data_IF_662032855465
#
_entry.id   IF_662032855465
#
_cell.length_a   1.000
_cell.length_b   1.000
_cell.length_c   1.000
_cell.angle_alpha   90.00
_cell.angle_beta   90.00
_cell.angle_gamma   90.00
#
_symmetry.space_group_name_H-M   'P 1'
#
loop_
_entity.id
_entity.type
_entity.pdbx_description
1 polymer ?
#
# COMPACT_ATOMS: atom_id res chain seq x y z
N UNK A 1 -12.42 -1.87 -21.04
CA UNK A 1 -11.96 -0.85 -20.01
C UNK A 1 -12.52 0.41 -20.33
N UNK A 2 -13.07 0.98 -19.41
CA UNK A 2 -13.36 2.43 -18.87
C UNK A 2 -12.27 3.01 -19.56
N UNK A 3 -13.45 4.25 -20.51
CA UNK A 3 -11.82 5.60 -20.75
C UNK A 3 -11.80 6.27 -20.01
N UNK A 4 -12.50 6.20 -18.90
CA UNK A 4 -12.34 7.55 -17.56
C UNK A 4 -11.06 7.31 -17.23
N UNK A 5 -11.08 8.83 -16.63
CA UNK A 5 -9.37 9.12 -16.27
C UNK A 5 -9.64 8.36 -14.45
N UNK A 6 -8.09 8.03 -13.91
CA UNK A 6 -8.44 7.58 -12.40
C UNK A 6 -8.72 8.67 -11.27
N UNK A 7 -9.18 9.94 -11.82
CA UNK A 7 -9.44 10.75 -10.18
C UNK A 7 -11.40 10.83 -11.20
N UNK A 8 -11.63 10.09 -12.13
CA UNK A 8 -13.68 9.73 -12.31
C UNK A 8 -13.44 8.81 -11.91
N UNK A 9 -12.53 7.70 -12.24
CA UNK A 9 -12.91 6.51 -11.60
C UNK A 9 -13.17 6.51 -9.60
N UNK A 10 -11.79 7.46 -8.96
CA UNK A 10 -12.35 7.05 -7.84
C UNK A 10 -13.45 7.76 -7.14
N UNK A 11 -14.17 8.66 -8.07
CA UNK A 11 -14.84 9.71 -7.61
C UNK A 11 -16.34 8.62 -7.76
N UNK A 12 -16.56 7.67 -9.05
CA UNK A 12 -17.76 7.16 -9.43
C UNK A 12 -17.65 5.51 -8.92
N UNK A 13 -16.60 4.91 -9.67
CA UNK A 13 -16.19 3.82 -9.18
C UNK A 13 -17.20 3.05 -7.66
N UNK A 14 -18.12 2.26 -8.18
CA UNK A 14 -18.81 1.61 -6.52
C UNK A 14 -19.77 2.97 -5.96
N UNK A 15 -20.05 3.92 -6.63
CA UNK A 15 -20.76 4.76 -5.53
C UNK A 15 -21.99 4.81 -6.48
N UNK A 16 -22.30 3.77 -7.27
CA UNK A 16 -23.49 3.87 -8.10
C UNK A 16 -24.69 4.39 -7.08
N UNK A 17 -26.13 5.50 -7.22
CA UNK A 17 -27.14 5.64 -6.51
C UNK A 17 -27.82 4.53 -6.14
N UNK A 18 -28.76 4.57 -5.14
CA UNK A 18 -29.29 3.08 -4.73
C UNK A 18 -30.53 3.03 -5.51
N UNK A 19 -30.75 1.97 -5.73
CA UNK A 19 -31.58 1.74 -7.01
C UNK A 19 -32.93 1.84 -6.15
N UNK A 20 -32.63 1.59 -4.84
CA UNK A 20 -34.31 1.00 -3.89
C UNK A 20 -34.92 2.52 -3.61
N UNK A 21 -33.95 3.71 -3.17
CA UNK A 21 -34.36 4.79 -2.48
C UNK A 21 -33.86 6.07 -2.99
N UNK A 22 -33.13 6.31 -4.31
CA UNK A 22 -32.38 7.03 -5.29
C UNK A 22 -30.85 8.18 -4.90
N UNK A 23 -30.63 7.43 -3.25
CA UNK A 23 -29.99 8.04 -2.73
C UNK A 23 -28.55 8.18 -3.37
N UNK A 24 -27.72 9.15 -3.17
CA UNK A 24 -26.12 9.26 -3.98
C UNK A 24 -25.78 8.37 -3.46
N UNK A 25 -25.40 8.76 -2.24
CA UNK A 25 -24.52 7.72 -1.02
C UNK A 25 -24.78 6.49 -1.13
N UNK A 26 -23.92 5.44 -1.39
CA UNK A 26 -24.53 3.90 -1.13
C UNK A 26 -24.63 3.70 0.71
N UNK A 27 -25.83 2.66 1.12
CA UNK A 27 -26.54 2.94 2.10
C UNK A 27 -24.89 1.15 2.69
N UNK A 28 -25.17 1.37 3.78
CA UNK A 28 -24.45 0.32 4.36
C UNK A 28 -24.94 -0.48 5.17
N UNK A 29 -24.92 -2.04 4.56
CA UNK A 29 -25.43 -3.60 4.51
C UNK A 29 -24.35 -3.99 6.11
N UNK A 30 -25.11 -3.64 7.18
CA UNK A 30 -24.31 -4.10 8.80
C UNK A 30 -25.04 -5.71 8.51
N UNK A 31 -26.19 -6.27 7.66
CA UNK A 31 -26.34 -7.98 7.69
C UNK A 31 -25.01 -8.55 8.07
N UNK A 32 -25.24 -9.44 8.73
CA UNK A 32 -24.06 -10.55 8.89
C UNK A 32 -24.76 -11.87 8.25
N UNK A 33 -26.24 -12.56 8.94
CA UNK A 33 -27.16 -13.36 7.50
C UNK A 33 -27.97 -12.45 6.41
N UNK A 34 -28.34 -13.49 5.66
CA UNK A 34 -29.20 -13.05 4.61
C UNK A 34 -30.36 -14.12 4.36
N UNK A 35 -31.13 -13.89 3.76
CA UNK A 35 -32.62 -14.55 3.61
C UNK A 35 -32.35 -15.54 2.61
N UNK A 36 -32.65 -16.70 2.99
CA UNK A 36 -32.47 -17.81 2.06
C UNK A 36 -33.92 -18.41 1.67
N UNK A 37 -34.10 -19.05 0.50
CA UNK A 37 -35.11 -19.71 -0.43
C UNK A 37 -35.59 -21.41 0.54
N UNK A 38 -36.55 -21.84 0.94
CA UNK A 38 -36.69 -23.14 1.24
C UNK A 38 -35.63 -24.47 1.07
N UNK A 39 -34.58 -24.64 -0.27
CA UNK A 39 -33.92 -25.71 -0.25
C UNK A 39 -32.48 -24.86 -0.23
N UNK A 40 -32.33 -23.46 0.42
CA UNK A 40 -31.16 -22.75 1.03
C UNK A 40 -30.29 -22.11 -0.52
N UNK A 41 -31.21 -21.89 -1.29
CA UNK A 41 -31.08 -20.73 -2.49
C UNK A 41 -30.95 -19.02 -2.16
N UNK A 42 -30.13 -18.87 -2.56
CA UNK A 42 -29.61 -17.25 -2.61
C UNK A 42 -30.35 -16.34 -3.15
N UNK A 43 -31.54 -16.11 -2.54
CA UNK A 43 -32.27 -15.02 -2.97
C UNK A 43 -32.27 -13.84 -4.11
N UNK A 44 -30.98 -13.14 -3.44
CA UNK A 44 -30.27 -12.10 -3.72
C UNK A 44 -28.47 -12.11 -3.71
N UNK A 45 -28.00 -13.49 -4.19
CA UNK A 45 -27.01 -13.56 -4.27
C UNK A 45 -26.04 -13.63 -2.92
N UNK A 46 -26.51 -13.09 -1.72
CA UNK A 46 -26.15 -13.10 -0.37
C UNK A 46 -26.33 -14.44 0.34
N UNK A 47 -25.72 -15.11 1.30
CA UNK A 47 -26.11 -15.98 2.30
C UNK A 47 -25.46 -15.21 3.40
N UNK A 48 -23.94 -14.95 3.74
CA UNK A 48 -23.40 -14.92 4.83
C UNK A 48 -22.04 -13.72 4.82
N UNK A 49 -22.14 -12.96 5.69
CA UNK A 49 -20.98 -11.75 5.32
C UNK A 49 -19.33 -11.90 4.74
N UNK A 50 -19.23 -13.14 5.49
CA UNK A 50 -18.01 -13.54 5.40
C UNK A 50 -17.85 -14.10 3.95
N UNK A 51 -19.05 -14.47 3.32
CA UNK A 51 -18.60 -15.02 1.36
C UNK A 51 -18.74 -14.02 0.81
N UNK A 52 -20.03 -13.20 1.24
CA UNK A 52 -20.24 -11.28 0.51
C UNK A 52 -20.82 -10.05 1.58
N UNK A 53 -20.80 -9.35 0.80
CA UNK A 53 -21.74 -8.11 1.21
C UNK A 53 -21.65 -7.15 0.23
N UNK A 54 -23.32 -6.59 0.18
CA UNK A 54 -23.09 -5.79 -0.87
C UNK A 54 -22.35 -4.15 -0.87
N UNK A 55 -21.74 -3.71 0.51
CA UNK A 55 -21.23 -2.70 0.76
C UNK A 55 -19.33 -3.33 0.70
N UNK A 56 -19.10 -4.18 0.74
CA UNK A 56 -17.83 -5.02 0.58
C UNK A 56 -18.06 -5.31 -1.09
N UNK A 57 -18.78 -5.45 -1.43
CA UNK A 57 -18.51 -5.25 -3.61
C UNK A 57 -18.78 -4.13 -3.70
N UNK A 58 -19.06 -3.29 -3.50
CA UNK A 58 -19.04 -2.06 -3.56
C UNK A 58 -17.48 -1.33 -3.69
N UNK A 59 -16.97 -1.61 -2.92
CA UNK A 59 -15.61 -1.82 -2.24
C UNK A 59 -14.61 -2.17 -3.37
N UNK A 60 -15.29 -3.29 -3.54
CA UNK A 60 -14.01 -4.49 -4.60
C UNK A 60 -14.20 -3.82 -6.09
N UNK A 61 -15.47 -3.14 -6.74
CA UNK A 61 -15.83 -2.73 -7.94
C UNK A 61 -14.79 -1.51 -7.97
N UNK A 62 -14.30 -0.79 -7.10
CA UNK A 62 -14.13 0.52 -6.83
C UNK A 62 -12.25 0.28 -7.19
N UNK A 63 -11.89 -0.86 -6.23
CA UNK A 63 -10.60 -1.12 -6.73
C UNK A 63 -10.41 -2.34 -7.20
N UNK A 64 -11.08 -2.51 -8.48
CA UNK A 64 -10.74 -3.34 -9.74
C UNK A 64 -10.62 -1.82 -10.99
N UNK A 65 -11.52 -1.34 -10.57
CA UNK A 65 -11.71 0.06 -11.88
C UNK A 65 -10.51 1.03 -11.83
N UNK A 66 -9.65 1.35 -10.63
CA UNK A 66 -8.71 2.30 -10.33
C UNK A 66 -7.72 1.42 -10.82
N UNK A 67 -7.28 -0.21 -9.88
CA UNK A 67 -5.55 -0.51 -10.39
C UNK A 67 -6.50 -1.27 -11.84
N UNK A 68 -7.61 -1.66 -12.43
CA UNK A 68 -7.48 -2.19 -13.99
C UNK A 68 -7.62 -3.87 -13.85
N UNK A 69 -7.70 -3.96 -12.39
CA UNK A 69 -7.92 -5.76 -12.70
C UNK A 69 -9.61 -6.13 -12.78
N UNK A 70 -9.53 -7.96 -12.55
CA UNK A 70 -10.57 -8.72 -13.13
C UNK A 70 -11.22 -8.90 -11.78
N UNK A 71 -10.19 -9.41 -10.63
CA UNK A 71 -10.75 -9.42 -9.13
C UNK A 71 -10.44 -8.67 -8.41
N UNK A 72 -11.29 -8.11 -7.08
CA UNK A 72 -11.07 -7.74 -6.18
C UNK A 72 -10.96 -8.35 -4.93
N UNK A 73 -10.10 -8.55 -3.75
CA UNK A 73 -10.20 -8.47 -2.22
C UNK A 73 -9.93 -7.94 -1.32
N UNK A 74 -11.24 -7.81 -0.68
CA UNK A 74 -11.25 -7.26 1.03
C UNK A 74 -10.82 -7.56 2.16
N UNK A 75 -9.95 -7.30 2.89
CA UNK A 75 -9.44 -7.67 3.87
C UNK A 75 -9.83 -6.83 6.00
N UNK A 76 -9.10 -7.43 6.46
CA UNK A 76 -9.29 -6.69 7.61
C UNK A 76 -8.09 -6.00 7.82
N UNK A 77 -7.22 -6.54 7.50
CA UNK A 77 -5.95 -5.33 7.13
C UNK A 77 -4.57 -6.29 6.20
N UNK A 78 -3.93 -5.10 6.08
CA UNK A 78 -2.74 -5.21 4.50
C UNK A 78 -2.11 -6.68 5.19
N UNK A 79 -1.68 -7.24 6.70
CA UNK A 79 -1.74 -7.99 7.03
C UNK A 79 -2.43 -9.08 6.65
N UNK A 80 -3.26 -9.25 7.19
CA UNK A 80 -4.48 -10.09 6.50
C UNK A 80 -4.55 -10.37 5.20
N UNK A 81 -4.04 -9.87 4.15
CA UNK A 81 -4.34 -9.56 2.93
C UNK A 81 -3.11 -10.16 2.39
N UNK A 82 -1.74 -9.89 2.81
CA UNK A 82 -0.26 -10.32 2.18
C UNK A 82 -0.03 -11.95 3.24
N UNK A 83 -0.69 -12.08 4.68
CA UNK A 83 -0.85 -13.66 5.21
C UNK A 83 -1.43 -14.74 4.69
N UNK A 84 -2.55 -13.88 3.62
CA UNK A 84 -3.03 -14.89 3.29
C UNK A 84 -3.14 -15.27 1.50
N UNK A 85 -2.28 -14.26 0.69
CA UNK A 85 -1.90 -14.60 -0.53
C UNK A 85 -0.84 -15.27 -0.15
N UNK A 86 0.34 -14.97 0.84
CA UNK A 86 1.73 -15.84 0.89
C UNK A 86 0.96 -17.65 1.43
N UNK A 87 0.27 -17.52 2.08
CA UNK A 87 -0.14 -18.99 2.84
C UNK A 87 -1.16 -19.71 1.83
N UNK A 88 -1.10 -19.09 0.93
CA UNK A 88 -2.36 -19.54 -0.57
C UNK A 88 -0.95 -20.23 -1.39
N UNK A 89 0.40 -20.62 -1.17
CA UNK A 89 1.36 -20.75 -1.97
C UNK A 89 1.20 -22.13 -1.52
N UNK A 90 2.25 -23.52 -2.29
CA UNK A 90 2.44 -24.65 -1.72
C UNK A 90 3.91 -24.75 -0.95
N UNK A 91 3.89 -25.47 -0.10
CA UNK A 91 4.93 -25.66 0.52
C UNK A 91 6.11 -26.21 -0.36
N UNK A 92 7.22 -25.58 0.21
CA UNK A 92 8.41 -25.05 -1.08
C UNK A 92 8.53 -23.86 -1.88
N UNK A 93 7.25 -23.39 -1.74
CA UNK A 93 7.62 -22.18 -2.86
C UNK A 93 8.54 -21.19 -2.03
N UNK A 94 9.13 -20.69 -3.53
CA UNK A 94 10.29 -19.87 -3.27
C UNK A 94 9.95 -18.70 -3.23
N UNK A 95 9.84 -17.16 -2.70
CA UNK A 95 9.35 -16.20 -2.88
C UNK A 95 10.16 -15.37 -2.82
N UNK A 96 11.05 -14.73 -3.59
CA UNK A 96 11.52 -13.31 -3.84
C UNK A 96 10.88 -12.15 -3.24
N UNK A 97 11.41 -11.65 -2.11
CA UNK A 97 11.10 -10.02 -1.72
C UNK A 97 12.21 -8.57 -1.56
N UNK A 98 11.87 -7.84 -1.19
CA UNK A 98 12.61 -6.71 -1.11
C UNK A 98 12.72 -6.51 0.54
N UNK A 99 14.51 -6.30 0.09
CA UNK A 99 15.60 -6.42 1.78
C UNK A 99 15.06 -4.53 2.29
N UNK A 100 14.33 -3.69 1.86
CA UNK A 100 13.79 -2.87 2.09
C UNK A 100 12.22 -2.55 2.17
N UNK A 101 11.19 -2.92 2.53
CA UNK A 101 10.19 -3.00 2.85
C UNK A 101 9.08 -2.94 4.23
N UNK A 102 8.53 -3.35 4.41
CA UNK A 102 6.85 -2.77 5.21
C UNK A 102 7.67 -4.23 6.10
N UNK A 103 7.97 -3.93 7.82
CA UNK A 103 8.65 -4.52 8.81
C UNK A 103 7.62 -5.97 9.18
N UNK A 104 6.23 -5.31 8.51
CA UNK A 104 5.22 -6.81 9.08
C UNK A 104 5.45 -7.53 7.85
N UNK A 105 5.49 -7.80 6.47
CA UNK A 105 6.00 -8.57 5.62
C UNK A 105 7.49 -9.40 6.30
N UNK A 106 8.05 -8.45 6.47
CA UNK A 106 9.49 -9.14 6.77
C UNK A 106 8.97 -9.83 7.98
N UNK A 107 8.36 -9.80 9.29
CA UNK A 107 8.07 -10.70 10.03
C UNK A 107 7.03 -12.36 9.84
N UNK A 108 6.60 -11.52 8.56
CA UNK A 108 5.51 -12.82 8.03
C UNK A 108 6.91 -13.87 7.75
N UNK A 109 7.86 -13.58 6.83
CA UNK A 109 8.80 -14.45 6.45
C UNK A 109 9.90 -14.94 7.47
N UNK A 110 9.96 -13.95 8.37
CA UNK A 110 10.93 -14.35 9.49
C UNK A 110 10.51 -15.33 10.48
N UNK A 111 9.28 -14.95 10.92
CA UNK A 111 8.41 -15.89 12.29
C UNK A 111 7.47 -16.89 11.47
N UNK A 112 6.84 -16.93 10.36
CA UNK A 112 5.58 -17.64 10.14
C UNK A 112 5.74 -18.44 9.06
N UNK A 113 5.78 -17.79 7.95
CA UNK A 113 6.17 -18.44 6.30
C UNK A 113 7.36 -19.74 6.74
N UNK A 114 8.39 -19.72 7.38
CA UNK A 114 8.92 -20.53 7.29
C UNK A 114 8.67 -22.00 7.63
N UNK A 115 7.45 -21.80 8.56
CA UNK A 115 6.70 -23.01 9.49
C UNK A 115 6.07 -23.76 8.64
N UNK A 116 5.37 -22.86 7.56
CA UNK A 116 4.65 -23.56 6.47
C UNK A 116 5.62 -23.60 5.10
N UNK A 117 6.72 -24.08 4.87
CA UNK A 117 7.53 -24.59 4.31
C UNK A 117 7.58 -23.34 3.21
N UNK A 118 7.75 -22.23 3.20
CA UNK A 118 7.92 -21.23 2.20
C UNK A 118 9.07 -20.83 2.49
N UNK A 119 10.16 -20.75 1.03
CA UNK A 119 11.39 -20.35 1.40
C UNK A 119 11.59 -18.99 0.81
N UNK A 120 11.74 -17.96 1.83
CA UNK A 120 12.01 -16.43 1.82
C UNK A 120 13.19 -16.09 0.57
N UNK A 121 13.53 -15.29 0.02
CA UNK A 121 14.89 -14.85 -0.88
C UNK A 121 14.85 -13.19 -1.00
N UNK A 122 15.50 -12.57 -0.08
CA UNK A 122 15.69 -11.27 0.03
C UNK A 122 16.96 -10.57 -0.91
N UNK A 123 16.14 -9.53 -1.78
CA UNK A 123 17.22 -9.29 -2.47
C UNK A 123 17.27 -7.71 -2.49
N UNK A 124 18.02 -6.66 -2.80
CA UNK A 124 17.47 -5.22 -3.17
C UNK A 124 16.87 -5.08 -4.79
N UNK A 125 15.88 -5.33 -4.46
CA UNK A 125 14.73 -5.06 -5.88
C UNK A 125 14.91 -3.85 -7.11
N UNK A 126 16.24 -3.26 -6.31
CA UNK A 126 16.74 -1.78 -7.06
C UNK A 126 17.88 -1.90 -8.24
N UNK A 127 18.59 -3.53 -7.20
CA UNK A 127 19.43 -3.63 -8.52
C UNK A 127 19.18 -5.18 -9.22
N UNK A 128 18.75 -5.14 -10.26
CA UNK A 128 18.09 -5.32 -11.49
C UNK A 128 18.92 -6.85 -11.47
N UNK A 129 20.55 -6.85 -11.51
CA UNK A 129 21.31 -8.00 -11.99
C UNK A 129 21.11 -9.31 -10.04
N UNK A 130 21.06 -8.60 -9.37
CA UNK A 130 21.38 -9.02 -8.31
C UNK A 130 19.52 -9.80 -8.28
N UNK A 131 18.63 -9.65 -8.61
CA UNK A 131 17.36 -9.72 -8.92
C UNK A 131 17.31 -10.79 -9.93
N UNK A 132 18.10 -10.59 -10.97
CA UNK A 132 18.26 -11.92 -12.60
C UNK A 132 18.76 -13.02 -11.78
N UNK A 133 20.11 -12.92 -10.97
CA UNK A 133 20.65 -13.92 -10.40
C UNK A 133 19.71 -14.93 -9.28
N UNK A 134 19.05 -14.09 -8.53
CA UNK A 134 18.00 -14.81 -7.74
C UNK A 134 16.79 -15.43 -8.38
N UNK A 135 16.55 -14.96 -9.57
CA UNK A 135 15.32 -15.74 -10.97
C UNK A 135 16.37 -16.42 -11.63
N UNK A 136 17.83 -16.97 -11.37
CA UNK A 136 18.00 -18.46 -12.03
C UNK A 136 17.48 -19.45 -11.85
N UNK A 137 17.05 -19.54 -10.45
CA UNK A 137 15.75 -20.81 -10.22
C UNK A 137 14.48 -20.73 -10.09
N UNK A 138 13.64 -21.44 -10.68
CA UNK A 138 11.89 -20.93 -10.29
C UNK A 138 11.83 -20.53 -9.34
N UNK A 139 10.85 -19.36 -9.39
CA UNK A 139 9.89 -18.99 -8.07
C UNK A 139 8.40 -19.16 -8.04
N UNK A 140 8.07 -19.04 -7.08
CA UNK A 140 6.72 -19.15 -7.24
C UNK A 140 5.85 -17.57 -7.00
N UNK A 141 6.79 -17.05 -6.06
CA UNK A 141 6.15 -15.44 -6.28
C UNK A 141 7.52 -14.30 -6.40
N UNK A 142 7.26 -13.56 -7.12
CA UNK A 142 8.27 -11.85 -6.91
C UNK A 142 7.20 -11.30 -6.13
N UNK A 143 7.98 -10.57 -5.22
CA UNK A 143 7.06 -9.08 -4.31
C UNK A 143 7.75 -8.17 -4.23
N UNK A 144 7.03 -7.20 -5.13
CA UNK A 144 7.92 -5.25 -5.08
C UNK A 144 6.72 -4.72 -4.05
N UNK A 145 7.82 -3.93 -3.65
CA UNK A 145 7.24 -2.83 -2.72
C UNK A 145 8.01 -1.21 -3.05
N UNK A 146 7.77 -1.04 -3.87
CA UNK A 146 7.79 0.60 -4.61
C UNK A 146 6.94 1.84 -4.76
N UNK A 147 7.25 2.65 -3.90
CA UNK A 147 8.46 2.87 -3.17
C UNK A 147 8.51 2.42 -1.58
N UNK A 148 9.50 1.81 -1.61
CA UNK A 148 9.78 1.14 -0.14
C UNK A 148 9.64 1.86 1.06
N UNK A 149 9.50 1.23 2.18
CA UNK A 149 9.14 1.27 3.40
C UNK A 149 10.64 1.13 4.38
N UNK A 150 11.33 2.06 4.70
CA UNK A 150 11.05 3.56 5.06
C UNK A 150 12.26 4.58 3.70
N UNK A 151 12.99 3.63 2.83
CA UNK A 151 13.75 4.30 2.24
C UNK A 151 13.96 5.11 1.25
N UNK A 152 12.16 4.64 0.95
CA UNK A 152 11.63 5.41 -0.18
C UNK A 152 12.64 4.49 -1.71
N UNK A 153 13.73 3.14 -2.02
CA UNK A 153 13.89 2.71 -2.95
C UNK A 153 11.97 2.72 -3.74
N UNK A 154 13.43 3.32 -5.06
CA UNK A 154 12.55 2.60 -6.19
C UNK A 154 12.68 1.44 -7.54
N UNK A 155 11.99 0.54 -7.57
CA UNK A 155 12.51 -0.29 -8.09
C UNK A 155 11.32 -0.62 -9.72
N UNK A 156 12.07 -0.61 -11.18
CA UNK A 156 11.45 -0.69 -12.33
C UNK A 156 10.71 -2.30 -12.35
N UNK A 157 9.26 -1.98 -12.36
CA UNK A 157 8.56 -2.56 -11.96
C UNK A 157 7.77 -3.35 -13.28
N UNK A 158 8.18 -3.22 -14.64
CA UNK A 158 8.01 -3.77 -15.92
C UNK A 158 9.19 -4.60 -15.56
N UNK A 159 10.38 -4.39 -15.60
CA UNK A 159 12.05 -4.71 -15.68
C UNK A 159 11.88 -6.31 -14.68
N UNK A 160 11.15 -5.88 -13.45
CA UNK A 160 10.50 -6.86 -12.49
C UNK A 160 9.75 -8.37 -12.88
N UNK A 161 8.48 -7.37 -13.33
CA UNK A 161 7.57 -8.42 -14.18
C UNK A 161 8.04 -9.30 -15.32
N UNK A 162 9.22 -9.15 -15.87
CA UNK A 162 9.83 -9.87 -17.16
C UNK A 162 10.74 -10.85 -16.35
N UNK A 163 11.58 -10.27 -15.31
CA UNK A 163 12.07 -11.49 -14.51
C UNK A 163 11.48 -12.27 -13.56
N UNK A 164 10.80 -11.77 -13.01
CA UNK A 164 9.47 -12.59 -12.44
C UNK A 164 9.47 -13.98 -13.30
N UNK A 165 8.13 -13.20 -14.26
CA UNK A 165 7.62 -14.19 -15.18
C UNK A 165 8.48 -15.02 -16.09
N UNK A 166 9.77 -15.04 -16.19
CA UNK A 166 10.87 -15.85 -16.56
C UNK A 166 11.34 -16.69 -16.12
N UNK A 167 11.31 -16.46 -14.83
CA UNK A 167 11.10 -17.68 -13.54
C UNK A 167 10.08 -18.52 -12.84
N UNK A 168 9.25 -18.21 -13.75
CA UNK A 168 7.80 -18.66 -13.44
C UNK A 168 7.30 -18.34 -12.57
N UNK A 169 7.25 -17.24 -11.86
CA UNK A 169 6.78 -16.13 -10.77
C UNK A 169 5.89 -15.89 -11.03
N UNK A 170 4.47 -15.84 -10.02
CA UNK A 170 3.24 -14.44 -9.90
C UNK A 170 4.21 -13.50 -9.26
N UNK A 171 4.37 -12.30 -9.79
CA UNK A 171 4.52 -10.78 -9.79
C UNK A 171 3.55 -9.67 -8.70
N UNK A 172 4.22 -9.78 -7.42
CA UNK A 172 3.02 -9.02 -6.43
C UNK A 172 3.71 -7.68 -6.45
N UNK A 173 2.97 -6.61 -6.50
CA UNK A 173 3.48 -4.94 -6.12
C UNK A 173 2.43 -4.80 -4.79
N UNK A 174 2.98 -4.09 -3.98
CA UNK A 174 2.64 -3.47 -2.80
C UNK A 174 2.47 -1.90 -3.59
N UNK A 175 1.44 -1.46 -3.72
CA UNK A 175 1.41 0.12 -4.26
C UNK A 175 1.10 1.20 -3.16
N UNK A 176 1.08 0.28 -1.78
CA UNK A 176 0.33 1.36 -1.00
C UNK A 176 0.83 3.15 -0.96
N UNK A 177 2.10 2.88 -1.13
CA UNK A 177 2.47 4.46 -0.64
C UNK A 177 2.08 5.74 -1.94
N UNK A 178 1.94 4.93 -3.22
CA UNK A 178 1.57 5.32 -4.66
C UNK A 178 0.27 5.54 -4.98
N UNK A 179 -0.45 4.94 -4.48
CA UNK A 179 -1.97 4.23 -4.98
C UNK A 179 -2.29 4.38 -6.46
N UNK A 180 -3.30 3.71 -6.88
CA UNK A 180 -3.48 3.85 -8.30
C UNK A 180 -3.79 5.36 -9.19
N UNK A 181 -3.93 6.26 -8.27
CA UNK A 181 -3.21 7.49 -8.87
C UNK A 181 -2.30 8.13 -9.43
N UNK A 182 -1.05 7.58 -8.94
CA UNK A 182 0.20 7.66 -9.17
C UNK A 182 0.59 6.64 -9.73
N UNK A 183 0.39 5.33 -9.78
CA UNK A 183 1.40 3.92 -10.12
C UNK A 183 0.00 3.34 -10.48
N UNK A 184 0.19 2.31 -11.53
CA UNK A 184 -0.53 1.20 -11.48
C UNK A 184 0.16 -0.34 -12.15
N UNK A 185 0.63 -0.79 -10.97
CA UNK A 185 1.40 -1.82 -11.05
C UNK A 185 0.86 -2.88 -12.39
N UNK A 186 -0.64 -3.08 -12.56
CA UNK A 186 -0.66 -4.32 -13.72
C UNK A 186 -0.84 -3.94 -14.89
N UNK A 187 -0.92 -2.51 -14.99
CA UNK A 187 -0.27 -2.02 -16.14
C UNK A 187 1.28 -1.90 -16.87
N UNK A 188 1.95 -2.71 -15.46
CA UNK A 188 3.38 -2.36 -16.03
C UNK A 188 3.80 -3.54 -15.78
N UNK A 189 2.74 -4.81 -15.58
CA UNK A 189 2.70 -6.09 -15.75
C UNK A 189 2.92 -7.25 -14.56
N UNK A 190 2.67 -6.35 -13.41
CA UNK A 190 2.29 -6.94 -12.14
C UNK A 190 1.05 -7.95 -12.19
N UNK A 191 0.81 -9.17 -11.64
CA UNK A 191 -0.53 -10.01 -11.66
C UNK A 191 -1.13 -9.91 -10.70
N UNK A 192 -0.67 -9.20 -9.40
CA UNK A 192 -1.60 -8.95 -8.00
C UNK A 192 -1.04 -7.58 -7.40
N UNK A 193 -2.01 -6.51 -7.57
CA UNK A 193 -1.89 -5.17 -6.57
C UNK A 193 -2.47 -5.45 -4.91
N UNK A 194 -1.22 -5.48 -4.00
CA UNK A 194 -1.73 -5.35 -2.78
C UNK A 194 -1.90 -4.18 -2.63
N UNK A 195 -2.73 -3.67 -1.84
CA UNK A 195 -3.14 -2.44 -0.47
C UNK A 195 -3.30 -2.31 1.06
N UNK A 196 -2.61 -1.98 1.49
CA UNK A 196 -3.21 -1.78 2.90
C UNK A 196 -4.24 -0.25 2.90
N UNK A 197 -4.94 -0.59 2.86
CA UNK A 197 -6.48 0.38 2.62
C UNK A 197 -6.74 1.52 3.34
N UNK A 198 -6.04 1.15 4.59
CA UNK A 198 -5.65 1.69 6.05
C UNK A 198 -5.34 2.82 5.95
N UNK A 199 -4.24 3.28 4.50
CA UNK A 199 -3.53 4.36 4.50
C UNK A 199 -4.23 5.25 3.57
N UNK A 200 -3.28 5.69 2.38
CA UNK A 200 -4.27 7.09 1.72
C UNK A 200 -5.65 6.34 0.74
N UNK A 201 -6.36 5.37 1.18
CA UNK A 201 -7.61 4.56 0.84
C UNK A 201 -8.49 5.61 1.52
N UNK A 202 -8.44 5.09 3.02
CA UNK A 202 -9.12 5.59 3.72
C UNK A 202 -8.85 6.81 3.89
N UNK A 203 -7.42 7.18 4.23
CA UNK A 203 -6.94 8.36 4.01
C UNK A 203 -7.26 9.78 5.34
N UNK A 204 -8.19 8.98 6.44
CA UNK A 204 -8.24 10.19 7.90
C UNK A 204 -8.10 9.08 9.13
N UNK A 205 -7.09 8.09 9.30
CA UNK A 205 -6.43 7.62 10.10
C UNK A 205 -7.08 6.87 10.57
N UNK A 206 -8.41 6.62 10.67
CA UNK A 206 -10.11 6.24 11.39
C UNK A 206 -11.10 4.54 10.69
N UNK A 207 -9.80 4.00 9.80
CA UNK A 207 -10.12 2.59 9.07
C UNK A 207 -8.95 1.88 8.94
N UNK A 208 -9.10 0.75 9.70
CA UNK A 208 -7.80 -0.29 9.15
C UNK A 208 -8.44 -1.53 8.17
N UNK A 209 -7.60 -1.76 6.96
CA UNK A 209 -8.34 -2.66 6.21
C UNK A 209 -7.15 -2.97 4.89
N UNK A 210 -7.10 -4.12 4.41
CA UNK A 210 -6.45 -4.42 3.01
C UNK A 210 -7.02 -4.70 2.04
N UNK A 211 -6.47 -5.01 0.72
CA UNK A 211 -7.14 -4.95 -0.23
C UNK A 211 -6.08 -5.98 -1.13
N UNK A 212 -6.65 -6.87 -2.25
CA UNK A 212 -5.57 -7.75 -3.12
C UNK A 212 -5.97 -7.16 -4.53
N UNK A 213 -5.90 -6.95 -5.78
CA UNK A 213 -6.59 -6.96 -6.90
C UNK A 213 -5.94 -7.47 -7.96
N UNK A 214 -6.03 -8.62 -8.28
CA UNK A 214 -5.88 -9.61 -9.28
C UNK A 214 -5.97 -9.31 -10.95
N UNK A 215 -5.05 -9.06 -11.62
CA UNK A 215 -4.84 -8.59 -13.33
C UNK A 215 -6.14 -9.99 -13.62
N UNK A 216 -6.37 -10.76 -13.21
CA UNK A 216 -6.94 -12.08 -13.56
C UNK A 216 -7.87 -12.90 -12.59
N UNK A 217 -9.04 -13.59 -12.59
CA UNK A 217 -9.88 -14.05 -11.93
C UNK A 217 -9.30 -15.31 -12.18
N UNK A 218 -8.11 -16.41 -12.16
CA UNK A 218 -7.19 -17.24 -12.07
C UNK A 218 -7.36 -18.48 -10.97
N UNK A 219 -7.26 -19.46 -11.08
CA UNK A 219 -6.86 -20.48 -10.27
C UNK A 219 -6.10 -19.55 -8.56
N UNK A 220 -5.09 -18.98 -8.52
CA UNK A 220 -4.42 -18.43 -7.58
C UNK A 220 -5.45 -17.44 -6.94
N UNK A 221 -6.05 -17.06 -7.46
CA UNK A 221 -7.66 -15.85 -7.35
C UNK A 221 -8.32 -16.47 -6.26
N UNK A 222 -8.89 -17.94 -7.34
CA UNK A 222 -9.61 -18.66 -6.55
C UNK A 222 -9.06 -19.54 -5.13
N UNK A 223 -8.25 -19.95 -4.75
CA UNK A 223 -7.83 -20.31 -3.78
C UNK A 223 -7.22 -19.59 -2.41
N UNK A 224 -7.06 -18.12 -3.10
CA UNK A 224 -6.97 -16.89 -1.93
C UNK A 224 -8.61 -16.48 -1.37
N UNK A 225 -9.50 -16.57 -2.32
CA UNK A 225 -10.69 -15.98 -2.10
C UNK A 225 -11.03 -17.70 -1.36
N UNK A 226 -10.69 -18.52 -1.41
CA UNK A 226 -11.58 -20.05 -0.75
C UNK A 226 -10.80 -19.47 0.77
N UNK A 227 -9.28 -19.42 0.74
CA UNK A 227 -9.29 -19.24 1.86
C UNK A 227 -9.09 -18.25 2.53
N UNK A 228 -9.29 -16.68 2.16
CA UNK A 228 -9.94 -15.45 3.11
C UNK A 228 -10.98 -16.42 3.54
N UNK A 229 -12.42 -16.85 2.52
CA UNK A 229 -13.86 -17.63 3.68
C UNK A 229 -13.22 -18.47 4.67
N UNK A 230 -12.64 -19.42 4.16
CA UNK A 230 -12.60 -20.44 5.44
C UNK A 230 -11.92 -19.46 7.21
N UNK A 231 -10.72 -18.83 6.37
CA UNK A 231 -9.96 -18.22 7.71
C UNK A 231 -10.57 -16.97 8.49
N UNK A 232 -11.76 -16.49 7.85
CA UNK A 232 -12.28 -15.31 7.74
C UNK A 232 -11.90 -14.05 7.90
N UNK A 233 -10.52 -14.37 7.78
CA UNK A 233 -9.76 -12.36 7.50
C UNK A 233 -10.13 -11.17 6.82
N UNK A 234 -11.95 -11.56 6.60
CA UNK A 234 -12.52 -10.28 5.99
C UNK A 234 -13.25 -8.72 6.36
N UNK A 235 -13.02 -8.20 5.82
CA UNK A 235 -13.31 -6.55 6.18
C UNK A 235 -14.56 -6.54 6.14
N UNK A 236 -14.71 -5.30 7.55
CA UNK A 236 -16.00 -5.15 8.28
C UNK A 236 -16.83 -4.16 7.07
N UNK A 237 -18.24 -4.43 6.89
CA UNK A 237 -19.31 -3.86 6.22
C UNK A 237 -18.68 -2.53 6.59
N UNK A 238 -18.45 -1.96 7.57
CA UNK A 238 -18.41 -0.42 7.67
C UNK A 238 -17.03 0.28 7.57
N UNK A 239 -16.31 -0.86 7.74
CA UNK A 239 -14.74 -0.34 7.51
C UNK A 239 -14.71 -0.14 5.86
N UNK A 240 -15.31 -1.06 4.98
CA UNK A 240 -15.33 -1.18 3.92
C UNK A 240 -16.64 0.07 2.57
N UNK A 241 -17.48 0.80 3.68
CA UNK A 241 -17.69 1.71 3.60
C UNK A 241 -16.85 3.04 3.61
N UNK A 242 -16.38 3.00 5.01
CA UNK A 242 -15.21 4.27 5.01
C UNK A 242 -14.64 4.31 4.41
N UNK A 243 -13.43 3.02 3.93
CA UNK A 243 -12.77 2.97 2.42
C UNK A 243 -13.42 3.61 1.51
N UNK A 244 -14.22 2.90 1.15
CA UNK A 244 -15.18 3.78 -0.44
C UNK A 244 -15.48 4.86 -0.51
N UNK A 245 -15.56 5.52 0.80
CA UNK A 245 -16.16 7.18 0.66
C UNK A 245 -14.78 7.58 0.98
N UNK A 246 -13.49 7.24 1.33
CA UNK A 246 -12.00 7.52 1.08
C UNK A 246 -11.75 7.74 -0.22
N UNK A 247 -11.49 6.82 -0.94
CA UNK A 247 -12.09 6.78 -2.23
C UNK A 247 -12.44 7.85 -3.12
N UNK A 248 -13.20 8.40 -2.96
CA UNK A 248 -14.20 9.69 -3.68
C UNK A 248 -13.03 11.03 -3.34
N UNK A 249 -12.48 10.99 -2.24
CA UNK A 249 -11.26 12.46 -2.22
C UNK A 249 -10.30 12.02 -2.91
N UNK A 250 -9.96 10.69 -3.04
CA UNK A 250 -8.13 9.95 -3.15
C UNK A 250 -7.98 11.05 -4.09
N UNK A 251 -8.66 11.70 -4.99
CA UNK A 251 -7.45 11.94 -6.23
C UNK A 251 -7.31 13.55 -5.70
N UNK A 252 -8.11 14.53 -5.25
CA UNK A 252 -8.21 15.87 -4.35
C UNK A 252 -6.90 15.47 -3.48
N UNK A 253 -7.54 14.48 -2.32
CA UNK A 253 -5.62 14.90 -1.37
C UNK A 253 -4.42 13.85 -1.90
N UNK A 254 -4.53 12.95 -3.06
CA UNK A 254 -3.21 12.94 -3.44
C UNK A 254 -2.55 13.97 -4.17
N UNK A 255 -3.43 14.52 -4.77
CA UNK A 255 -2.75 16.51 -5.51
C UNK A 255 -2.13 17.19 -4.43
N UNK A 256 -2.96 17.35 -3.22
CA UNK A 256 -2.17 18.29 -2.49
C UNK A 256 -1.12 17.71 -1.76
N UNK A 257 -1.14 16.25 -0.85
CA UNK A 257 -0.31 15.31 -0.84
C UNK A 257 1.20 15.53 -0.88
N UNK A 258 0.99 15.32 -2.54
CA UNK A 258 2.09 15.22 -3.55
C UNK A 258 2.81 17.06 -3.54
N UNK A 259 2.07 17.76 -3.74
CA UNK A 259 2.15 19.17 -3.81
C UNK A 259 2.38 19.72 -2.33
N UNK A 260 2.58 18.97 -0.86
CA UNK A 260 3.09 19.65 -0.18
C UNK A 260 4.43 19.11 0.54
N UNK A 261 4.27 17.51 0.20
CA UNK A 261 5.87 16.68 -0.02
C UNK A 261 6.31 17.07 -0.96
N UNK A 262 6.53 18.04 -2.24
CA UNK A 262 7.51 18.60 -3.17
C UNK A 262 8.41 19.82 -2.32
N UNK A 263 7.37 20.82 -1.52
CA UNK A 263 7.62 22.06 -1.13
C UNK A 263 8.63 21.48 0.87
N UNK A 264 7.88 20.45 1.15
CA UNK A 264 9.00 20.00 2.34
C UNK A 264 10.21 19.14 1.96
N UNK A 265 10.40 18.82 0.77
CA UNK A 265 11.41 18.07 0.15
C UNK A 265 12.61 18.77 -0.50
N UNK A 266 11.66 19.76 -0.80
CA UNK A 266 13.02 21.05 -1.07
C UNK A 266 13.32 21.73 -0.42
N UNK A 267 12.61 22.20 0.54
CA UNK A 267 12.96 22.79 1.99
C UNK A 267 14.68 21.67 2.66
N UNK A 268 13.94 20.76 2.73
CA UNK A 268 14.74 19.34 3.60
C UNK A 268 16.20 19.55 2.82
N UNK A 269 16.21 19.32 1.21
CA UNK A 269 17.45 19.04 0.61
C UNK A 269 18.54 20.20 0.58
N UNK A 270 18.19 21.37 1.34
CA UNK A 270 18.81 22.53 1.28
C UNK A 270 19.42 23.13 2.94
N UNK A 271 18.47 21.99 3.56
CA UNK A 271 18.76 22.38 5.25
C UNK A 271 20.22 21.74 5.81
N UNK A 272 21.17 22.65 6.39
CA UNK A 272 22.42 21.92 6.92
C UNK A 272 22.39 21.01 8.11
N UNK A 273 21.12 20.51 8.67
CA UNK A 273 21.09 19.53 9.61
C UNK A 273 21.11 18.11 8.87
N UNK A 274 20.30 18.22 7.96
CA UNK A 274 20.08 17.10 7.16
C UNK A 274 20.94 16.57 5.90
N UNK A 275 21.40 15.24 6.46
CA UNK A 275 22.53 14.79 5.75
C UNK A 275 21.84 13.68 4.15
N UNK A 276 20.91 13.37 4.61
CA UNK A 276 20.29 12.81 3.41
C UNK A 276 18.70 12.74 3.04
N UNK A 277 17.51 13.19 1.98
CA UNK A 277 16.38 13.42 1.50
C UNK A 277 16.06 11.82 0.98
N UNK A 278 15.80 11.04 1.19
CA UNK A 278 15.01 9.85 0.28
C UNK A 278 13.62 10.15 0.32
N UNK A 279 13.39 10.96 -1.31
CA UNK A 279 12.54 11.74 -2.11
C UNK A 279 12.34 11.31 -3.11
N UNK A 280 11.81 10.49 -4.16
CA UNK A 280 11.94 9.79 -5.93
C UNK A 280 12.09 11.22 -6.32
N UNK A 281 10.90 12.39 -5.99
CA UNK A 281 11.10 13.38 -6.84
C UNK A 281 12.27 14.32 -6.65
N UNK A 282 13.56 14.44 -5.78
CA UNK A 282 14.39 15.01 -6.36
C UNK A 282 15.11 13.86 -7.29
N UNK A 283 15.92 14.98 -8.26
CA UNK A 283 16.90 14.52 -9.84
C UNK A 283 17.91 13.62 -8.90
N UNK A 284 18.35 14.17 -7.75
CA UNK A 284 19.37 13.52 -6.98
C UNK A 284 19.11 11.79 -6.66
N UNK A 285 17.52 11.71 -6.38
CA UNK A 285 17.50 10.14 -5.87
C UNK A 285 17.82 9.14 -6.94
N UNK A 286 18.45 8.03 -6.55
CA UNK A 286 19.10 6.92 -7.10
C UNK A 286 18.02 6.57 -7.84
N UNK A 287 16.62 6.35 -7.96
CA UNK A 287 15.30 5.85 -8.52
C UNK A 287 14.57 7.11 -9.42
N UNK A 288 14.97 8.42 -9.36
CA UNK A 288 14.47 9.31 -10.02
C UNK A 288 13.75 9.15 -11.04
N UNK A 289 14.71 8.64 -11.96
CA UNK A 289 14.31 8.60 -13.94
C UNK A 289 13.20 7.28 -13.47
N UNK A 290 13.66 6.33 -12.78
CA UNK A 290 12.53 5.25 -12.94
C UNK A 290 10.88 5.92 -12.17
N UNK A 291 10.73 6.46 -11.90
CA UNK A 291 9.55 7.13 -11.01
C UNK A 291 9.34 8.12 -11.71
N UNK A 292 9.90 9.07 -12.39
CA UNK A 292 9.03 9.85 -13.42
C UNK A 292 8.82 9.27 -14.98
N UNK A 293 9.67 7.77 -15.11
CA UNK A 293 8.65 7.13 -16.12
C UNK A 293 7.65 6.30 -15.65
N UNK A 294 7.48 5.62 -14.29
CA UNK A 294 6.22 4.75 -14.27
C UNK A 294 4.95 5.39 -13.14
N UNK A 295 5.73 6.66 -12.46
CA UNK A 295 4.24 7.33 -11.73
C UNK A 295 3.85 8.45 -12.85
N UNK A 296 3.07 8.88 -11.96
CA UNK A 296 2.49 10.59 -12.33
C UNK A 296 2.84 11.54 -11.70
N UNK A 297 3.47 11.06 -10.42
CA UNK A 297 3.75 11.61 -9.43
C UNK A 297 4.93 10.91 -8.34
N UNK A 298 5.35 12.12 -7.73
CA UNK A 298 6.38 10.82 -6.60
C UNK A 298 5.86 10.74 -5.33
N UNK A 299 4.64 10.76 -5.19
CA UNK A 299 4.27 10.76 -3.51
C UNK A 299 4.15 11.38 -2.30
N UNK A 300 3.94 11.21 -1.37
CA UNK A 300 3.78 12.11 -0.09
C UNK A 300 4.57 11.26 0.83
N UNK A 301 5.15 10.28 0.95
CA UNK A 301 6.33 9.90 1.69
C UNK A 301 7.58 10.08 1.62
N UNK A 302 8.01 10.28 2.67
CA UNK A 302 9.93 10.71 2.27
C UNK A 302 10.50 9.97 3.84
N UNK A 303 12.00 10.02 3.68
CA UNK A 303 12.86 9.64 4.86
C UNK A 303 13.88 11.14 5.29
N UNK A 304 14.36 11.44 5.60
CA UNK A 304 15.30 12.11 6.07
C UNK A 304 16.63 11.29 6.93
N UNK A 305 17.81 11.62 6.82
CA UNK A 305 18.63 11.42 8.00
C UNK A 305 19.31 12.34 8.08
N UNK A 306 19.61 12.38 9.37
CA UNK A 306 20.23 13.82 10.34
C UNK A 306 21.50 13.66 10.60
N UNK A 307 22.47 14.67 10.08
CA UNK A 307 23.69 14.57 11.10
C UNK A 307 23.75 15.10 12.68
N UNK A 308 24.15 14.36 13.60
CA UNK A 308 24.37 14.50 14.65
C UNK A 308 23.75 12.51 15.02
N UNK A 309 23.47 11.72 14.14
CA UNK A 309 22.39 10.62 14.02
C UNK A 309 21.47 10.46 15.08
N UNK A 310 21.22 9.73 16.03
CA UNK A 310 19.78 8.77 16.85
C UNK A 310 19.36 10.41 17.43
N UNK A 311 20.46 10.64 18.45
CA UNK A 311 19.81 11.62 19.30
C UNK A 311 19.43 13.33 18.69
N UNK A 312 19.92 13.46 17.58
CA UNK A 312 19.52 14.53 16.43
C UNK A 312 18.14 14.20 15.81
N UNK A 313 17.76 13.22 15.72
CA UNK A 313 16.80 12.59 14.78
C UNK A 313 15.29 12.81 16.31
N UNK A 314 15.71 11.75 17.35
CA UNK A 314 14.62 11.91 18.29
C UNK A 314 14.65 13.54 18.79
N UNK A 315 15.50 14.08 18.53
CA UNK A 315 15.39 15.47 19.28
C UNK A 315 14.26 16.63 18.23
N UNK A 316 14.61 16.49 16.68
CA UNK A 316 13.93 16.73 16.35
C UNK A 316 12.81 16.49 16.15
N UNK A 317 12.40 15.11 16.11
CA UNK A 317 10.65 14.71 16.16
C UNK A 317 10.17 15.12 17.43
N UNK A 318 10.95 15.43 18.16
CA UNK A 318 10.09 15.67 20.11
C UNK A 318 10.07 17.40 19.93
N UNK A 319 10.96 17.83 19.07
CA UNK A 319 10.24 19.54 18.95
C UNK A 319 9.23 19.09 17.63
N UNK A 320 8.62 18.89 16.82
CA UNK A 320 7.55 19.17 15.83
C UNK A 320 6.68 19.54 16.82
N UNK A 321 5.57 20.13 16.19
CA UNK A 321 4.61 20.67 16.72
C UNK A 321 3.19 20.67 15.92
N UNK A 322 3.15 20.17 14.62
CA UNK A 322 2.23 20.53 13.57
C UNK A 322 2.51 18.86 12.88
N UNK A 323 3.58 18.18 12.50
CA UNK A 323 3.66 16.65 12.71
C UNK A 323 3.49 16.16 13.84
N UNK A 324 2.46 15.34 13.72
CA UNK A 324 2.39 13.98 14.74
C UNK A 324 2.83 12.94 15.10
N UNK A 325 3.90 12.83 16.26
CA UNK A 325 4.91 11.79 16.35
C UNK A 325 4.43 10.46 16.56
N UNK A 326 3.75 9.76 15.35
CA UNK A 326 2.98 8.47 15.26
C UNK A 326 3.43 7.31 14.73
N UNK A 327 3.05 6.34 14.48
CA UNK A 327 3.20 4.90 13.39
C UNK A 327 1.97 5.20 12.29
N UNK A 328 1.88 4.70 11.25
CA UNK A 328 1.14 4.94 10.13
C UNK A 328 1.48 6.36 8.78
N UNK A 329 0.64 6.47 8.24
CA UNK A 329 0.92 7.41 7.39
C UNK A 329 -0.55 7.38 5.92
N UNK A 330 -0.36 8.67 5.65
CA UNK A 330 -1.55 8.83 4.40
C UNK A 330 -2.75 9.29 5.38
N UNK A 331 -3.08 9.76 5.82
CA UNK A 331 -4.00 10.56 6.92
C UNK A 331 -3.97 11.84 6.29
N UNK A 332 -4.78 12.61 6.69
CA UNK A 332 -5.18 14.00 6.46
C UNK A 332 -3.74 15.00 7.16
N UNK A 333 -3.30 14.83 8.26
CA UNK A 333 -2.52 15.14 9.21
C UNK A 333 -1.15 14.37 9.12
N UNK A 334 0.02 14.97 8.75
CA UNK A 334 1.37 15.08 8.55
C UNK A 334 2.12 14.33 10.00
N UNK A 335 2.32 12.90 9.52
CA UNK A 335 3.26 12.41 10.60
C UNK A 335 4.61 12.01 10.51
N UNK A 336 5.57 11.53 11.61
CA UNK A 336 6.66 11.38 11.60
C UNK A 336 6.99 10.10 12.59
N UNK A 337 7.91 9.89 12.27
CA UNK A 337 7.90 8.66 12.85
C UNK A 337 9.77 8.45 12.96
N UNK A 338 10.54 7.87 13.93
CA UNK A 338 12.14 7.19 13.97
C UNK A 338 11.74 5.94 14.12
N UNK A 339 11.89 5.86 12.82
CA UNK A 339 11.47 4.20 12.24
C UNK A 339 12.60 3.27 13.39
N UNK A 340 13.54 3.24 13.62
CA UNK A 340 14.49 2.00 14.28
C UNK A 340 13.85 1.67 16.09
N UNK A 341 13.60 3.10 16.00
CA UNK A 341 12.50 3.26 17.57
C UNK A 341 11.57 2.19 17.66
N UNK A 342 10.77 1.86 16.63
CA UNK A 342 9.71 1.32 16.48
C UNK A 342 9.69 -0.23 15.81
N UNK A 343 10.84 -0.64 15.29
CA UNK A 343 11.24 -2.13 14.81
C UNK A 343 11.50 -3.53 15.81
N UNK A 344 11.45 -2.70 16.98
CA UNK A 344 12.25 -3.73 17.94
C UNK A 344 13.27 -3.64 18.50
N UNK A 345 13.60 -5.12 18.84
CA UNK A 345 14.90 -4.98 19.12
C UNK A 345 16.46 -5.31 18.07
N UNK A 346 16.15 -5.27 17.05
CA UNK A 346 16.99 -5.51 15.79
C UNK A 346 16.20 -4.55 14.82
N UNK A 347 16.57 -3.35 14.68
CA UNK A 347 16.07 -2.56 13.94
C UNK A 347 16.91 -2.54 12.49
N UNK A 348 16.49 -2.64 11.44
CA UNK A 348 17.38 -2.78 10.40
C UNK A 348 17.41 -1.22 9.65
N UNK A 349 16.50 -0.31 10.23
CA UNK A 349 16.23 1.27 9.38
C UNK A 349 17.69 1.83 10.51
N UNK A 350 18.45 3.17 9.59
CA UNK A 350 19.02 3.86 10.00
C UNK A 350 19.04 4.43 11.66
N UNK A 351 19.79 4.79 11.93
CA UNK A 351 19.69 5.56 13.52
C UNK A 351 19.17 6.85 13.61
N UNK A 352 19.84 7.51 12.14
CA UNK A 352 19.32 8.78 11.93
C UNK A 352 18.47 9.35 11.11
N UNK A 353 17.68 8.13 10.76
CA UNK A 353 16.09 8.31 10.34
C UNK A 353 15.03 9.06 10.60
N UNK A 354 14.14 9.29 10.18
CA UNK A 354 13.17 9.91 10.26
C UNK A 354 12.35 9.88 9.22
N UNK A 355 11.20 8.97 9.38
CA UNK A 355 9.67 8.58 7.91
C UNK A 355 9.02 10.04 8.23
N UNK A 356 8.78 10.22 7.15
CA UNK A 356 7.45 11.53 7.39
C UNK A 356 6.48 10.86 6.10
N UNK A 357 5.30 11.06 6.94
CA UNK A 357 4.17 11.47 6.00
C UNK A 357 3.35 12.64 6.02
N UNK A 358 3.10 13.28 4.33
CA UNK A 358 3.34 14.87 4.64
C UNK A 358 1.37 14.65 4.60
N UNK A 359 0.88 15.42 4.79
CA UNK A 359 -0.29 15.79 5.76
C UNK A 359 -1.31 16.50 4.36
N UNK A 360 -2.41 16.89 4.69
CA UNK A 360 -2.91 18.22 3.95
C UNK A 360 -2.78 19.86 4.66
N UNK A 361 -2.25 19.63 5.43
CA UNK A 361 -1.84 21.08 6.02
C UNK A 361 -1.42 22.16 5.38
N UNK A 362 -1.60 23.49 5.32
CA UNK A 362 -1.19 24.17 4.94
C UNK A 362 0.75 24.27 4.46
N UNK A 363 1.55 24.50 3.61
CA UNK A 363 2.69 23.59 3.03
C UNK A 363 3.67 24.70 3.82
N UNK A 364 3.71 26.29 3.92
CA UNK A 364 3.83 26.77 4.63
C UNK A 364 4.27 26.45 6.36
N UNK A 365 3.24 26.34 6.85
CA UNK A 365 3.25 25.70 8.50
C UNK A 365 3.88 24.45 8.66
N UNK A 366 3.95 23.45 7.31
CA UNK A 366 5.00 22.29 7.14
C UNK A 366 6.11 22.79 7.12
N UNK A 367 6.98 23.46 6.63
CA UNK A 367 8.15 23.94 6.28
C UNK A 367 8.21 24.61 7.78
N UNK A 368 7.58 25.32 8.57
CA UNK A 368 7.74 26.30 9.58
C UNK A 368 8.17 25.55 10.59
N UNK A 369 7.08 24.51 10.89
CA UNK A 369 7.54 23.58 12.43
C UNK A 369 8.78 22.78 11.67
N UNK A 370 8.98 22.27 10.35
CA UNK A 370 10.38 21.44 10.72
C UNK A 370 11.87 22.27 10.33
N UNK A 371 11.31 23.82 10.04
CA UNK A 371 12.96 24.78 10.46
C UNK A 371 12.93 25.21 11.90
N UNK A 372 12.37 25.35 12.49
CA UNK A 372 11.84 25.28 14.11
C UNK A 372 12.45 24.11 14.87
N UNK A 373 12.27 23.35 14.25
CA UNK A 373 12.34 21.51 14.92
C UNK A 373 13.91 21.53 14.87
N UNK A 374 14.51 21.63 13.32
CA UNK A 374 15.81 21.32 13.32
C UNK A 374 16.89 22.31 13.31
N UNK A 375 16.21 23.92 13.78
CA UNK A 375 17.21 24.54 14.44
C UNK A 375 17.98 25.81 13.08
#
# INVERSE_FOLDING_TARGET
MSTRQPGTLAVHAGHEPDAATGAVAPPIHLATTFRHGPAGERLAGYEYQREGNPTNDRLREALKALEGGEEAMTFASGMAAMATLLESLPAGARVLFPDDCYTGLRMLFAEFLPERGIVPIEVDMADLDAVRAACAQPLAMLWIETPSNPLLKVCDIAALAALGHAAGAVVVADNTFATPLLQRPLALGADIVMHSTTKYFGGHSDVLGGALVFARNDALAQRVAHRLHVTGGVMAPFSAWLTLRGCRSLGARMAMHCANARAVATFLSTHPRVARVNWPGLPAHPGHAIAARQMRDFGAMLSIQLHGGRDAALEAAGRLRVFTNATSLGGCESLVEHRASVEGAHPRSPQDLLRISVGLEDAGDLVADLAQALG
#
